data_IF_886648089744
#
_entry.id   IF_886648089744
#
_cell.length_a   1.000
_cell.length_b   1.000
_cell.length_c   1.000
_cell.angle_alpha   90.00
_cell.angle_beta   90.00
_cell.angle_gamma   90.00
#
_symmetry.space_group_name_H-M   'P 1'
#
loop_
_entity.id
_entity.type
_entity.pdbx_description
1 polymer ?
#
# COMPACT_ATOMS: atom_id res chain seq x y z
N UNK A 1 13.22 13.24 -9.92
CA UNK A 1 12.43 12.01 -10.21
C UNK A 1 13.78 10.83 -9.40
N UNK A 2 12.58 9.82 -8.90
CA UNK A 2 13.69 8.59 -8.81
C UNK A 2 12.56 7.59 -9.29
N UNK A 3 12.78 6.54 -10.02
CA UNK A 3 12.85 5.46 -10.74
C UNK A 3 13.66 3.41 -10.02
N UNK A 4 12.32 3.33 -9.60
CA UNK A 4 13.35 1.64 -8.63
C UNK A 4 12.31 0.60 -9.77
N UNK A 5 13.17 -0.75 -10.12
CA UNK A 5 12.60 -1.62 -10.54
C UNK A 5 13.74 -2.70 -9.95
N UNK A 6 12.86 -3.98 -9.60
CA UNK A 6 13.35 -5.35 -9.52
C UNK A 6 12.48 -6.08 -8.80
N UNK A 7 12.36 -6.93 -8.54
CA UNK A 7 11.49 -8.28 -8.45
C UNK A 7 10.84 -8.18 -6.73
N UNK A 8 9.53 -8.34 -6.71
CA UNK A 8 8.63 -8.47 -5.70
C UNK A 8 8.30 -9.21 -4.97
N UNK A 9 8.50 -8.98 -3.69
CA UNK A 9 7.99 -10.30 -2.50
C UNK A 9 6.79 -9.68 -1.69
N UNK A 10 5.78 -10.67 -1.51
CA UNK A 10 5.30 -10.54 -0.45
C UNK A 10 5.43 -10.50 0.90
N UNK A 11 5.14 -9.41 1.66
CA UNK A 11 5.47 -9.46 3.40
C UNK A 11 4.86 -10.74 4.22
N UNK A 12 5.65 -11.08 4.70
CA UNK A 12 5.33 -11.77 5.99
C UNK A 12 3.76 -11.19 6.86
N UNK A 13 2.89 -12.24 7.06
CA UNK A 13 1.68 -12.54 7.76
C UNK A 13 1.80 -11.26 8.92
N UNK A 14 2.56 -11.53 10.22
CA UNK A 14 3.05 -10.85 11.14
C UNK A 14 3.27 -9.59 10.90
N UNK A 15 4.43 -9.75 9.85
CA UNK A 15 4.43 -7.85 9.99
C UNK A 15 3.68 -7.04 9.05
N UNK A 16 2.91 -7.90 8.17
CA UNK A 16 1.47 -7.20 7.49
C UNK A 16 0.74 -7.00 8.85
N UNK A 17 0.46 -7.67 9.82
CA UNK A 17 -0.40 -7.41 10.60
C UNK A 17 -0.09 -6.50 12.07
N UNK A 18 1.25 -6.34 11.93
CA UNK A 18 2.05 -5.48 13.41
C UNK A 18 1.86 -4.13 12.24
N UNK A 19 2.44 -4.20 11.19
CA UNK A 19 1.48 -2.10 10.33
C UNK A 19 0.01 -2.17 10.19
N UNK A 20 -0.48 -3.03 9.87
CA UNK A 20 -2.35 -2.89 10.03
C UNK A 20 -2.85 -1.97 11.45
N UNK A 21 -2.08 -2.93 12.22
CA UNK A 21 -2.74 -2.42 13.84
C UNK A 21 -1.99 -0.83 14.08
N UNK A 22 -1.18 -0.77 13.87
CA UNK A 22 -0.49 0.61 13.65
C UNK A 22 -1.18 1.45 13.56
N UNK A 23 -2.12 1.42 11.92
CA UNK A 23 -2.84 2.76 11.13
C UNK A 23 -4.11 3.08 12.50
N UNK A 24 -4.66 4.35 12.13
CA UNK A 24 -5.83 4.93 12.81
C UNK A 24 -7.34 3.80 12.36
N UNK A 25 -7.73 4.04 13.56
CA UNK A 25 -8.77 2.84 13.48
C UNK A 25 -9.39 2.89 12.22
N UNK A 26 -9.96 4.25 11.53
CA UNK A 26 -10.31 4.49 10.04
C UNK A 26 -9.65 3.71 9.24
N UNK A 27 -8.70 4.41 9.14
CA UNK A 27 -7.70 3.36 8.54
C UNK A 27 -8.07 1.73 8.23
N UNK A 28 -8.39 1.27 9.25
CA UNK A 28 -8.19 -0.05 9.28
C UNK A 28 -9.64 -0.91 8.86
N UNK A 29 -10.71 0.07 9.44
CA UNK A 29 -12.18 0.02 8.64
C UNK A 29 -12.34 0.04 7.43
N UNK A 30 -11.88 1.29 6.78
CA UNK A 30 -11.77 1.51 5.55
C UNK A 30 -11.20 0.32 4.78
N UNK A 31 -9.87 -0.30 5.16
CA UNK A 31 -9.29 -1.66 4.52
C UNK A 31 -10.47 -2.79 4.17
N UNK A 32 -11.31 -3.23 5.47
CA UNK A 32 -12.33 -4.10 5.49
C UNK A 32 -13.79 -3.63 4.52
N UNK A 33 -14.07 -2.00 4.85
CA UNK A 33 -14.98 -1.84 3.73
C UNK A 33 -14.95 -2.08 2.30
N UNK A 34 -13.59 -1.51 2.06
CA UNK A 34 -13.26 -1.32 0.49
C UNK A 34 -12.67 -3.12 -0.15
N UNK A 35 -13.27 -3.44 -0.58
CA UNK A 35 -12.51 -4.82 -1.56
C UNK A 35 -12.28 -4.13 -2.93
N UNK A 36 -11.32 -3.37 -2.50
CA UNK A 36 -10.67 -2.77 -3.71
C UNK A 36 -10.49 -2.84 -5.02
N UNK A 37 -11.27 -2.55 -6.04
CA UNK A 37 -11.24 -2.58 -7.22
C UNK A 37 -12.13 -3.69 -7.38
N UNK A 38 -12.93 -3.84 -6.76
CA UNK A 38 -14.30 -4.41 -7.26
C UNK A 38 -15.47 -3.43 -7.55
N UNK A 39 -16.04 -3.91 -8.38
CA UNK A 39 -18.10 -3.30 -8.65
C UNK A 39 -18.49 -3.53 -7.50
N UNK A 40 -19.18 -2.06 -7.35
CA UNK A 40 -20.15 -1.76 -6.11
C UNK A 40 -21.55 -0.96 -6.68
N UNK A 41 -22.63 -1.01 -5.86
CA UNK A 41 -24.09 -0.42 -6.82
C UNK A 41 -24.04 1.22 -6.76
N UNK A 42 -23.16 1.99 -5.53
CA UNK A 42 -23.26 3.44 -5.51
C UNK A 42 -22.58 3.53 -4.32
N UNK A 43 -22.22 4.90 -4.13
CA UNK A 43 -21.39 5.47 -2.69
C UNK A 43 -22.30 5.16 -1.62
N UNK A 44 -23.57 5.40 -1.34
CA UNK A 44 -24.72 4.82 -0.42
C UNK A 44 -24.04 3.60 0.40
N UNK A 45 -23.77 2.78 -0.32
CA UNK A 45 -23.30 1.22 0.12
C UNK A 45 -22.29 1.49 1.01
N UNK A 46 -20.97 1.93 0.38
CA UNK A 46 -19.65 2.28 0.89
C UNK A 46 -20.02 3.01 2.68
N UNK A 47 -20.74 4.08 2.99
CA UNK A 47 -21.45 4.80 4.09
C UNK A 47 -21.95 3.89 4.61
N UNK A 48 -22.91 2.81 4.64
CA UNK A 48 -23.88 2.39 4.95
C UNK A 48 -22.81 0.99 5.86
N UNK A 49 -22.00 0.41 4.85
CA UNK A 49 -21.22 -0.42 5.96
C UNK A 49 -19.91 0.12 6.80
N UNK A 50 -19.20 1.52 6.55
CA UNK A 50 -18.28 1.83 7.44
C UNK A 50 -18.99 2.03 8.37
N UNK A 51 -20.50 2.73 8.94
CA UNK A 51 -20.76 2.77 10.04
C UNK A 51 -21.02 1.77 10.53
N UNK A 52 -21.69 0.34 10.11
CA UNK A 52 -21.76 -0.57 10.71
C UNK A 52 -20.85 -0.99 11.22
N UNK A 53 -19.32 -1.07 10.33
CA UNK A 53 -17.94 -1.98 10.77
C UNK A 53 -17.58 -0.69 12.24
N UNK A 54 -17.94 0.53 12.05
CA UNK A 54 -17.77 1.68 13.15
C UNK A 54 -18.07 1.35 14.28
N UNK A 55 -19.40 0.84 14.18
CA UNK A 55 -20.40 0.49 15.21
C UNK A 55 -19.62 -0.83 15.98
N UNK A 56 -19.40 -1.93 15.04
CA UNK A 56 -19.18 -3.41 15.28
C UNK A 56 -17.72 -3.13 16.10
N UNK A 57 -17.04 -1.85 15.73
CA UNK A 57 -15.72 -2.29 16.05
C UNK A 57 -15.31 -1.55 16.95
N UNK A 58 -15.96 -0.36 17.52
CA UNK A 58 -16.23 0.55 18.66
C UNK A 58 -15.16 0.47 19.50
N UNK A 59 -15.46 -1.07 20.37
CA UNK A 59 -14.62 -1.22 21.22
C UNK A 59 -13.59 -2.10 21.41
N UNK A 60 -13.36 -2.70 19.66
CA UNK A 60 -13.20 -3.78 19.39
C UNK A 60 -11.88 -3.73 18.69
N UNK A 61 -10.64 -5.00 18.70
CA UNK A 61 -9.64 -4.66 17.93
C UNK A 61 -10.52 -4.94 16.42
N UNK A 62 -9.85 -4.38 15.21
CA UNK A 62 -10.69 -4.45 14.11
C UNK A 62 -8.90 -5.68 13.16
N UNK A 63 -10.15 -6.49 12.81
CA UNK A 63 -9.09 -7.52 12.28
C UNK A 63 -8.64 -7.71 11.01
N UNK A 64 -7.09 -7.75 10.49
CA UNK A 64 -6.56 -7.79 9.37
C UNK A 64 -7.22 -8.41 8.09
N UNK A 65 -8.18 -7.84 6.80
CA UNK A 65 -8.32 -8.80 6.12
C UNK A 65 -7.43 -9.78 5.19
N UNK A 66 -7.62 -10.50 5.12
CA UNK A 66 -6.93 -12.14 4.28
C UNK A 66 -5.95 -11.24 3.17
N UNK A 67 -7.16 -10.71 2.49
CA UNK A 67 -6.64 -9.97 1.18
C UNK A 67 -5.93 -8.79 1.18
N UNK A 68 -5.74 -7.82 2.75
CA UNK A 68 -4.74 -6.85 2.58
C UNK A 68 -3.09 -7.43 3.74
N UNK A 69 -2.02 -7.04 3.03
CA UNK A 69 -1.07 -6.76 3.67
C UNK A 69 0.22 -5.98 2.80
N UNK A 70 1.23 -6.07 2.96
CA UNK A 70 2.57 -5.34 1.96
C UNK A 70 3.15 -6.47 1.34
N UNK A 71 3.43 -5.48 0.39
CA UNK A 71 4.69 -6.10 -0.58
C UNK A 71 5.93 -5.03 -0.24
N UNK A 72 6.97 -6.23 -0.61
CA UNK A 72 8.53 -5.37 -0.33
C UNK A 72 9.46 -5.38 -2.11
N UNK A 73 10.10 -4.44 -2.84
CA UNK A 73 10.53 -4.46 -4.21
C UNK A 73 11.69 -4.42 -3.45
N UNK A 74 12.55 -5.83 -3.66
CA UNK A 74 13.80 -5.81 -4.06
C UNK A 74 14.97 -4.76 -4.89
N UNK A 75 15.16 -3.80 -4.64
CA UNK A 75 15.99 -3.21 -6.05
C UNK A 75 16.83 -3.84 -6.70
N UNK A 76 16.77 -3.69 -7.98
CA UNK A 76 17.91 -4.01 -8.90
C UNK A 76 18.27 -2.76 -9.82
N UNK A 77 17.75 -1.90 -9.82
CA UNK A 77 18.06 -1.23 -10.61
C UNK A 77 17.47 0.44 -9.96
N UNK A 78 18.47 1.39 -9.53
CA UNK A 78 17.87 2.52 -9.23
C UNK A 78 17.67 3.97 -10.29
N UNK A 79 17.20 4.50 -10.38
CA UNK A 79 17.54 5.78 -11.24
C UNK A 79 17.62 7.11 -10.68
N UNK A 80 18.16 7.72 -10.41
CA UNK A 80 17.75 9.43 -10.35
C UNK A 80 18.38 10.42 -10.97
N UNK A 81 17.09 11.06 -11.54
CA UNK A 81 16.71 11.79 -12.34
C UNK A 81 16.54 12.97 -11.94
N UNK A 82 17.38 14.43 -12.08
CA UNK A 82 17.14 15.62 -12.09
C UNK A 82 17.17 16.50 -12.89
N UNK A 83 15.96 17.27 -12.68
CA UNK A 83 15.76 18.20 -14.22
C UNK A 83 16.92 19.37 -13.99
N UNK A 84 16.73 19.93 -15.26
CA UNK A 84 17.73 21.07 -15.28
C UNK A 84 16.68 22.15 -16.47
N UNK A 85 17.00 23.25 -16.29
CA UNK A 85 16.47 24.31 -16.84
C UNK A 85 16.71 24.38 -18.63
N UNK A 86 17.95 23.93 -18.62
CA UNK A 86 18.40 23.91 -20.11
C UNK A 86 18.05 22.34 -20.98
N UNK A 87 17.06 21.92 -20.27
CA UNK A 87 16.82 20.23 -20.70
C UNK A 87 17.61 19.54 -20.82
N UNK A 88 19.22 19.71 -20.38
CA UNK A 88 20.32 18.95 -20.31
C UNK A 88 19.98 18.54 -18.84
N UNK A 89 19.02 17.11 -18.54
CA UNK A 89 18.77 16.46 -17.49
C UNK A 89 19.99 15.35 -16.94
N UNK A 90 20.68 15.40 -15.60
CA UNK A 90 20.89 14.75 -15.01
C UNK A 90 20.29 13.27 -15.02
N UNK A 91 20.88 12.18 -15.37
CA UNK A 91 20.26 10.96 -14.91
C UNK A 91 21.71 9.79 -14.91
N UNK A 92 21.77 9.52 -13.43
CA UNK A 92 22.36 8.61 -12.79
C UNK A 92 21.63 7.09 -12.52
N UNK A 93 22.27 5.89 -12.95
CA UNK A 93 21.04 4.88 -13.11
C UNK A 93 22.21 4.10 -12.36
N UNK A 94 21.60 3.41 -10.78
CA UNK A 94 22.71 1.93 -10.46
C UNK A 94 22.28 1.02 -10.74
N UNK A 95 23.19 -0.07 -11.02
CA UNK A 95 22.18 -1.41 -11.82
C UNK A 95 23.23 -2.45 -10.57
N UNK A 96 22.60 -3.31 -10.02
CA UNK A 96 23.39 -4.64 -9.45
C UNK A 96 23.83 -5.27 -10.55
N UNK A 97 25.08 -6.26 -10.31
CA UNK A 97 25.90 -6.74 -11.03
C UNK A 97 25.06 -8.07 -10.86
N UNK A 98 25.04 -8.83 -11.89
CA UNK A 98 24.82 -10.43 -11.57
C UNK A 98 26.09 -11.46 -11.68
N UNK A 99 26.46 -11.99 -10.92
CA UNK A 99 27.38 -13.20 -10.66
C UNK A 99 27.17 -14.13 -11.81
#
# INVERSE_FOLDING_TARGET
QVRIEGSVKRLPEEESERYFHSRPKSSQIGAVVSRQSTVIPDREYLWKKNAELEERYREAAVPKPAYWGGYILHPEVVEFWQGQTNRLHDRIVFRRLRD
#
